data_IF_523195941375
#
_entry.id   IF_523195941375
#
_cell.length_a   1.000
_cell.length_b   1.000
_cell.length_c   1.000
_cell.angle_alpha   90.00
_cell.angle_beta   90.00
_cell.angle_gamma   90.00
#
_symmetry.space_group_name_H-M   'P 1'
#
loop_
_entity.id
_entity.type
_entity.pdbx_description
1 polymer ?
#
# COMPACT_ATOMS: atom_id res chain seq x y z
N UNK A 1 7.89 33.40 83.98
CA UNK A 1 8.25 32.34 83.89
C UNK A 1 6.80 31.55 83.32
N UNK A 2 6.99 31.09 82.14
CA UNK A 2 5.94 30.14 81.00
C UNK A 2 5.03 29.58 81.78
N UNK A 3 3.98 30.00 81.26
CA UNK A 3 2.67 28.99 80.52
C UNK A 3 1.84 27.47 81.41
N UNK A 4 1.03 27.04 80.46
CA UNK A 4 -0.52 27.24 81.02
C UNK A 4 -0.46 25.40 81.46
N UNK A 5 -2.09 25.52 81.20
CA UNK A 5 -3.07 25.45 80.10
C UNK A 5 -4.56 24.47 80.53
N UNK A 6 -5.62 25.16 80.09
CA UNK A 6 -7.08 24.43 79.50
C UNK A 6 -7.94 23.99 80.28
N UNK A 7 -9.44 24.44 80.13
CA UNK A 7 -10.69 24.29 80.58
C UNK A 7 -12.21 23.84 79.81
N UNK A 8 -12.35 23.11 80.03
CA UNK A 8 -13.60 22.37 80.25
C UNK A 8 -14.47 22.36 78.98
N UNK A 9 -15.10 21.45 78.23
CA UNK A 9 -16.55 20.91 78.80
C UNK A 9 -17.61 21.88 78.69
N UNK A 10 -19.24 21.04 77.43
CA UNK A 10 -20.52 20.68 78.12
C UNK A 10 -20.82 20.73 77.06
N UNK A 11 -21.41 18.90 77.24
CA UNK A 11 -22.80 18.47 76.46
C UNK A 11 -24.51 19.16 76.12
N UNK A 12 -25.53 18.53 75.85
CA UNK A 12 -25.49 17.38 75.50
C UNK A 12 -26.89 17.34 75.13
N UNK A 13 -27.53 16.00 74.08
CA UNK A 13 -29.18 15.93 73.91
C UNK A 13 -29.76 16.36 72.28
N UNK A 14 -30.33 15.62 71.25
CA UNK A 14 -31.29 14.33 72.14
C UNK A 14 -31.53 14.08 70.63
N UNK A 15 -31.74 12.23 71.06
CA UNK A 15 -32.74 10.94 70.51
C UNK A 15 -32.97 10.78 68.98
N UNK A 16 -34.04 9.43 69.12
CA UNK A 16 -34.66 9.60 67.79
C UNK A 16 -34.25 7.94 66.47
N UNK A 17 -35.23 8.00 65.46
CA UNK A 17 -34.95 6.58 64.98
C UNK A 17 -35.52 6.75 63.83
N UNK A 18 -35.60 6.08 62.50
CA UNK A 18 -35.84 6.34 61.46
C UNK A 18 -36.91 5.81 61.19
N UNK A 19 -37.54 6.16 59.33
CA UNK A 19 -38.97 5.70 59.29
C UNK A 19 -38.52 5.42 57.32
N UNK A 20 -39.64 4.39 57.19
CA UNK A 20 -39.62 4.22 55.62
C UNK A 20 -40.92 4.04 54.87
N UNK A 21 -40.75 4.56 53.59
CA UNK A 21 -42.44 4.90 53.24
C UNK A 21 -43.57 4.12 52.33
N UNK A 22 -44.44 4.27 52.20
CA UNK A 22 -46.02 4.47 51.25
C UNK A 22 -46.36 5.02 50.74
N UNK A 23 -47.30 5.26 49.64
CA UNK A 23 -46.97 4.71 48.35
C UNK A 23 -47.24 4.95 47.18
N UNK A 24 -49.32 4.91 46.36
CA UNK A 24 -49.57 5.11 45.52
C UNK A 24 -50.71 5.88 45.52
N UNK A 25 -51.53 5.73 44.37
CA UNK A 25 -51.63 5.19 42.97
C UNK A 25 -51.46 6.62 41.40
N UNK A 26 -51.69 6.22 40.17
CA UNK A 26 -52.34 5.40 39.35
C UNK A 26 -52.27 5.21 38.09
N UNK A 27 -52.31 4.49 37.18
CA UNK A 27 -52.74 4.07 35.80
C UNK A 27 -52.04 2.82 35.17
N UNK A 28 -53.14 1.91 35.43
CA UNK A 28 -53.29 0.80 34.39
C UNK A 28 -52.56 0.77 33.00
N UNK A 29 -52.40 -0.88 32.40
CA UNK A 29 -52.29 -1.12 31.12
C UNK A 29 -53.38 -2.07 30.74
N UNK A 30 -53.68 -2.48 29.57
CA UNK A 30 -52.68 -3.08 28.63
C UNK A 30 -52.77 -3.15 27.19
N UNK A 31 -52.11 -4.60 26.51
CA UNK A 31 -52.09 -3.98 25.11
C UNK A 31 -52.82 -5.16 24.37
N UNK A 32 -52.89 -5.68 22.89
CA UNK A 32 -53.10 -5.00 21.42
C UNK A 32 -53.52 -6.04 20.38
N UNK A 33 -53.94 -5.42 19.73
CA UNK A 33 -54.59 -6.09 18.27
C UNK A 33 -54.24 -5.41 16.89
N UNK A 34 -55.02 -6.04 16.01
CA UNK A 34 -54.35 -5.86 14.12
C UNK A 34 -55.29 -5.16 13.38
N UNK A 35 -54.53 -4.55 12.36
CA UNK A 35 -55.81 -4.60 11.07
C UNK A 35 -55.23 -4.07 9.55
N UNK A 36 -55.79 -4.56 8.47
CA UNK A 36 -55.37 -4.07 6.94
C UNK A 36 -56.46 -3.49 6.76
N UNK A 37 -56.72 -3.04 4.96
CA UNK A 37 -56.33 -3.91 3.79
C UNK A 37 -55.51 -3.18 3.31
N UNK A 38 -55.37 -4.22 1.79
CA UNK A 38 -55.12 -3.86 0.52
C UNK A 38 -55.03 -2.68 -0.34
N UNK A 39 -54.30 -2.96 -1.45
CA UNK A 39 -53.90 -1.65 -2.37
C UNK A 39 -53.11 -2.22 -3.26
N UNK A 40 -53.14 -2.25 -4.37
CA UNK A 40 -52.19 -2.83 -5.67
C UNK A 40 -52.52 -2.13 -7.38
N UNK A 41 -51.68 -1.50 -8.06
CA UNK A 41 -51.03 -2.63 -8.86
C UNK A 41 -49.91 -1.76 -9.96
N UNK A 42 -49.07 -2.51 -10.52
CA UNK A 42 -48.40 -2.22 -11.62
C UNK A 42 -47.66 -0.99 -12.32
N UNK A 43 -46.43 -1.43 -12.20
CA UNK A 43 -45.15 -0.31 -13.11
C UNK A 43 -43.61 -0.72 -13.15
N UNK A 44 -43.72 -1.02 -14.69
CA UNK A 44 -42.12 -1.20 -14.70
C UNK A 44 -41.63 -0.33 -15.96
N UNK A 45 -40.37 -0.30 -16.80
CA UNK A 45 -40.17 0.62 -17.78
C UNK A 45 -39.81 1.79 -17.61
N UNK A 46 -38.66 2.58 -17.83
CA UNK A 46 -37.27 2.13 -18.65
C UNK A 46 -35.88 2.81 -18.86
N UNK A 47 -34.92 2.54 -19.37
CA UNK A 47 -33.75 3.07 -19.83
C UNK A 47 -34.40 4.06 -20.90
N UNK A 48 -33.48 4.89 -21.47
CA UNK A 48 -33.44 5.58 -22.69
C UNK A 48 -32.22 5.75 -23.51
N UNK A 49 -32.38 4.81 -25.08
CA UNK A 49 -31.70 4.81 -25.89
C UNK A 49 -32.00 5.81 -27.13
N UNK A 50 -31.05 6.40 -27.84
CA UNK A 50 -31.43 7.00 -29.01
C UNK A 50 -30.36 6.32 -30.03
N UNK A 51 -31.33 5.92 -30.85
CA UNK A 51 -31.45 5.99 -32.66
C UNK A 51 -30.31 5.97 -33.08
N UNK A 52 -30.41 5.00 -34.50
CA UNK A 52 -29.51 5.23 -35.46
C UNK A 52 -30.32 5.50 -36.55
N UNK A 53 -30.36 6.43 -38.07
CA UNK A 53 -30.92 6.60 -39.04
C UNK A 53 -29.54 6.79 -40.27
N UNK A 54 -29.73 5.97 -41.50
CA UNK A 54 -30.17 6.21 -42.69
C UNK A 54 -28.62 6.65 -43.26
N UNK A 55 -28.64 6.04 -44.77
CA UNK A 55 -27.58 5.49 -45.43
C UNK A 55 -26.59 6.33 -46.69
N UNK A 56 -25.68 5.99 -47.22
CA UNK A 56 -24.56 7.08 -47.06
C UNK A 56 -24.87 7.28 -49.29
N UNK A 57 -23.58 8.19 -49.28
CA UNK A 57 -22.84 8.20 -50.57
C UNK A 57 -21.51 8.57 -50.02
N UNK A 58 -20.56 8.65 -51.03
CA UNK A 58 -19.83 7.46 -52.44
C UNK A 58 -19.13 8.04 -52.74
N UNK A 59 -17.95 7.64 -53.50
CA UNK A 59 -16.91 7.97 -53.95
C UNK A 59 -15.55 8.74 -54.03
N UNK A 60 -14.44 8.30 -54.69
CA UNK A 60 -13.37 9.27 -55.25
C UNK A 60 -12.08 9.69 -53.87
N UNK A 61 -11.01 9.63 -54.39
CA UNK A 61 -10.27 9.01 -55.55
C UNK A 61 -8.65 8.70 -54.93
N UNK A 62 -8.08 7.86 -56.06
CA UNK A 62 -6.23 7.67 -56.25
C UNK A 62 -5.19 8.31 -55.32
N UNK A 63 -4.44 7.40 -55.16
CA UNK A 63 -2.97 7.36 -55.75
C UNK A 63 -2.04 8.35 -56.06
N UNK A 64 -0.68 9.42 -55.82
CA UNK A 64 0.29 8.67 -56.24
C UNK A 64 1.41 8.71 -55.60
N UNK A 65 2.84 7.85 -55.26
CA UNK A 65 3.96 8.48 -55.42
C UNK A 65 4.61 9.48 -53.66
N UNK A 66 6.11 9.13 -53.29
CA UNK A 66 7.05 8.22 -53.87
C UNK A 66 8.01 8.47 -53.36
N UNK A 67 9.11 7.79 -53.39
CA UNK A 67 10.62 8.01 -53.01
C UNK A 67 10.59 8.86 -51.25
N UNK A 68 12.13 8.66 -50.97
CA UNK A 68 13.27 8.07 -51.00
C UNK A 68 14.23 7.55 -49.94
N UNK A 69 15.32 7.22 -49.60
CA UNK A 69 15.94 6.08 -50.11
C UNK A 69 17.02 5.54 -48.64
N UNK A 70 17.95 4.61 -49.35
CA UNK A 70 18.77 3.83 -48.67
C UNK A 70 19.11 4.42 -47.09
N UNK A 71 19.89 3.51 -46.19
CA UNK A 71 21.74 2.80 -46.04
C UNK A 71 21.45 1.50 -45.93
N UNK A 72 22.81 1.31 -46.15
CA UNK A 72 23.26 -0.42 -46.28
C UNK A 72 24.63 -0.10 -46.83
N UNK A 73 25.85 -0.94 -46.01
CA UNK A 73 26.47 -1.70 -46.90
C UNK A 73 26.55 -3.33 -46.70
N UNK A 74 26.84 -4.00 -47.55
CA UNK A 74 27.49 -4.65 -48.47
C UNK A 74 28.35 -5.34 -48.27
N UNK A 75 29.00 -6.78 -48.27
CA UNK A 75 30.20 -7.43 -48.86
C UNK A 75 29.98 -8.74 -49.31
N UNK A 76 30.86 -8.89 -50.95
CA UNK A 76 31.09 -9.81 -51.32
C UNK A 76 32.11 -10.12 -52.19
N UNK A 77 33.02 -10.90 -53.07
CA UNK A 77 32.05 -11.78 -53.96
C UNK A 77 32.44 -13.30 -54.21
N UNK A 78 32.81 -14.14 -55.02
CA UNK A 78 33.11 -14.27 -56.41
C UNK A 78 33.21 -15.64 -56.88
N UNK A 79 33.69 -15.97 -58.53
CA UNK A 79 33.71 -16.99 -59.12
C UNK A 79 35.30 -17.46 -59.45
N UNK A 80 35.35 -17.96 -60.24
CA UNK A 80 35.01 -18.97 -61.47
C UNK A 80 35.53 -19.84 -62.52
N UNK A 81 34.77 -20.14 -63.25
CA UNK A 81 35.22 -21.17 -64.88
C UNK A 81 35.70 -22.16 -64.42
N UNK A 82 34.63 -23.52 -65.31
CA UNK A 82 35.04 -23.97 -66.71
C UNK A 82 36.25 -25.02 -66.93
N UNK A 83 35.70 -25.87 -67.16
CA UNK A 83 35.91 -26.78 -68.70
C UNK A 83 37.22 -28.08 -69.02
N UNK A 84 36.52 -28.99 -69.45
CA UNK A 84 37.03 -29.71 -70.70
C UNK A 84 38.15 -31.05 -69.80
N UNK A 85 37.76 -32.28 -70.52
CA UNK A 85 38.64 -33.01 -71.30
C UNK A 85 39.11 -34.41 -70.91
N UNK A 86 38.68 -35.64 -70.80
CA UNK A 86 38.98 -37.00 -70.95
C UNK A 86 40.36 -38.03 -70.71
N UNK A 87 40.26 -39.05 -71.00
CA UNK A 87 41.30 -39.80 -71.06
C UNK A 87 41.93 -40.77 -70.06
N UNK A 88 40.98 -42.28 -70.15
CA UNK A 88 41.79 -43.44 -69.55
C UNK A 88 42.56 -44.49 -68.94
N UNK A 89 42.49 -45.51 -68.64
CA UNK A 89 43.10 -46.17 -68.13
C UNK A 89 43.59 -46.53 -66.80
N UNK A 90 44.16 -47.57 -66.09
CA UNK A 90 43.80 -48.91 -65.94
C UNK A 90 44.87 -49.85 -65.19
N UNK A 91 44.98 -51.40 -64.73
CA UNK A 91 43.98 -52.10 -65.49
C UNK A 91 44.32 -53.32 -64.07
N UNK A 92 43.83 -54.72 -64.50
CA UNK A 92 43.39 -55.88 -64.93
C UNK A 92 42.45 -57.08 -63.86
N UNK A 93 42.32 -57.75 -64.90
CA UNK A 93 41.81 -59.07 -64.58
C UNK A 93 41.01 -59.83 -63.55
N UNK A 94 39.77 -60.64 -63.78
CA UNK A 94 39.05 -62.03 -64.43
C UNK A 94 39.72 -63.20 -63.09
N UNK A 95 38.79 -64.18 -63.56
CA UNK A 95 37.22 -64.38 -65.10
C UNK A 95 36.55 -64.69 -64.59
N UNK A 96 35.67 -65.39 -65.65
CA UNK A 96 34.44 -66.07 -65.31
C UNK A 96 33.97 -67.67 -65.52
N UNK A 97 33.09 -67.92 -65.31
CA UNK A 97 31.97 -68.47 -66.45
C UNK A 97 30.70 -68.54 -66.44
N UNK A 98 30.17 -68.81 -67.36
CA UNK A 98 28.49 -68.81 -67.68
C UNK A 98 27.46 -70.33 -66.78
N UNK A 99 26.77 -69.56 -66.73
CA UNK A 99 25.55 -71.04 -66.96
C UNK A 99 24.13 -70.07 -66.91
N UNK A 100 23.34 -70.94 -67.79
CA UNK A 100 21.78 -70.29 -68.48
C UNK A 100 20.82 -71.04 -67.53
N UNK A 101 19.58 -70.53 -67.20
CA UNK A 101 18.65 -71.25 -66.68
C UNK A 101 17.15 -70.60 -66.18
N UNK A 102 15.86 -70.60 -66.95
CA UNK A 102 14.61 -70.63 -66.42
C UNK A 102 13.79 -69.69 -65.63
N UNK A 103 13.36 -69.04 -65.32
CA UNK A 103 11.80 -69.45 -64.86
C UNK A 103 11.44 -69.05 -63.83
N UNK A 104 10.81 -67.97 -63.61
CA UNK A 104 8.98 -67.38 -63.13
C UNK A 104 9.41 -67.05 -61.38
N UNK A 105 9.06 -65.75 -60.73
CA UNK A 105 8.19 -65.37 -60.01
C UNK A 105 8.66 -66.19 -58.42
N UNK A 106 8.82 -65.33 -57.74
CA UNK A 106 8.68 -64.87 -56.30
C UNK A 106 8.36 -63.74 -55.96
N UNK A 107 7.31 -63.54 -55.31
CA UNK A 107 6.45 -62.14 -55.02
C UNK A 107 7.21 -61.64 -53.73
N UNK A 108 8.12 -60.59 -53.62
CA UNK A 108 8.69 -59.86 -52.18
C UNK A 108 7.46 -59.48 -51.42
N UNK A 109 7.76 -60.25 -50.01
CA UNK A 109 6.74 -60.15 -49.36
C UNK A 109 6.66 -58.69 -48.48
N UNK A 110 5.93 -57.25 -48.74
CA UNK A 110 6.03 -56.38 -48.55
C UNK A 110 5.02 -55.84 -47.52
N UNK A 111 4.50 -57.09 -46.35
CA UNK A 111 3.87 -57.35 -45.15
C UNK A 111 4.40 -55.73 -44.23
N UNK A 112 5.36 -55.74 -43.48
CA UNK A 112 5.27 -54.92 -42.80
C UNK A 112 5.46 -53.26 -43.24
N UNK A 113 5.72 -53.11 -44.49
CA UNK A 113 6.11 -51.53 -44.83
C UNK A 113 4.66 -50.52 -44.52
N UNK A 114 3.25 -51.00 -45.33
CA UNK A 114 2.30 -50.54 -45.12
C UNK A 114 1.95 -49.79 -43.75
N UNK A 115 2.49 -50.78 -42.69
CA UNK A 115 2.32 -50.28 -40.81
C UNK A 115 3.48 -49.17 -40.90
N UNK A 116 4.42 -49.14 -41.27
CA UNK A 116 5.39 -48.26 -41.15
C UNK A 116 4.94 -46.84 -41.76
N UNK A 117 4.36 -46.52 -42.89
CA UNK A 117 3.67 -45.81 -43.69
C UNK A 117 2.13 -45.26 -43.09
N UNK A 118 1.63 -45.95 -42.39
CA UNK A 118 0.66 -45.70 -41.58
C UNK A 118 0.82 -44.90 -40.10
N UNK A 119 2.14 -45.31 -39.89
CA UNK A 119 2.87 -44.54 -38.13
C UNK A 119 3.06 -43.51 -38.88
N UNK A 120 3.91 -43.27 -40.06
CA UNK A 120 4.62 -42.18 -40.04
C UNK A 120 3.44 -41.09 -40.06
N UNK A 121 2.29 -41.52 -41.05
CA UNK A 121 1.24 -40.52 -41.16
C UNK A 121 0.48 -40.36 -40.25
N UNK A 122 0.11 -40.90 -39.19
CA UNK A 122 -0.37 -40.89 -37.51
C UNK A 122 0.47 -39.62 -37.07
N UNK A 123 1.96 -40.05 -37.26
CA UNK A 123 2.97 -39.22 -36.09
C UNK A 123 2.96 -37.90 -37.06
N UNK A 124 2.54 -37.54 -38.15
CA UNK A 124 2.62 -36.07 -39.03
C UNK A 124 1.35 -35.17 -38.99
N UNK A 125 0.65 -36.18 -38.74
CA UNK A 125 -1.05 -35.94 -37.90
C UNK A 125 -0.44 -35.35 -37.11
N UNK A 126 -0.08 -35.89 -35.81
CA UNK A 126 -0.05 -35.64 -34.47
C UNK A 126 0.99 -34.26 -34.36
N UNK A 127 2.25 -34.20 -35.18
CA UNK A 127 2.62 -32.91 -34.76
C UNK A 127 2.06 -31.70 -35.84
N UNK A 128 1.59 -32.23 -36.90
CA UNK A 128 0.68 -30.98 -37.07
C UNK A 128 -0.83 -30.10 -36.29
N UNK A 129 -1.01 -31.12 -35.34
CA UNK A 129 -2.32 -30.89 -34.41
C UNK A 129 -1.60 -30.00 -33.26
N UNK A 130 -0.48 -30.40 -33.21
CA UNK A 130 -0.02 -29.95 -32.06
C UNK A 130 0.76 -28.48 -32.40
N UNK A 131 1.20 -28.37 -33.34
CA UNK A 131 1.68 -27.80 -34.12
C UNK A 131 0.70 -26.25 -34.37
N UNK A 132 -0.79 -26.94 -34.59
CA UNK A 132 -1.68 -26.16 -35.35
C UNK A 132 -2.22 -25.30 -33.43
N UNK A 133 -2.47 -26.59 -32.66
CA UNK A 133 -2.96 -25.78 -31.03
C UNK A 133 -1.59 -25.06 -30.70
N UNK A 134 -0.53 -24.77 -30.53
CA UNK A 134 0.73 -24.29 -30.13
C UNK A 134 0.21 -22.99 -31.50
N UNK A 135 0.16 -22.83 -32.49
CA UNK A 135 -0.10 -21.94 -32.90
C UNK A 135 -1.58 -21.02 -32.88
N UNK A 136 -2.52 -21.67 -32.25
CA UNK A 136 -3.76 -20.90 -31.56
C UNK A 136 -3.84 -20.87 -30.61
N UNK A 137 -2.76 -21.30 -29.33
CA UNK A 137 -2.78 -20.71 -28.20
C UNK A 137 -1.88 -19.14 -28.21
N UNK A 138 -0.83 -19.45 -29.02
CA UNK A 138 0.12 -18.21 -29.24
C UNK A 138 -0.83 -16.82 -30.07
N UNK A 139 -2.15 -17.53 -30.63
CA UNK A 139 -2.63 -16.23 -31.22
C UNK A 139 -3.70 -15.69 -30.42
N UNK A 140 -4.17 -16.58 -28.92
CA UNK A 140 -4.87 -16.28 -27.81
C UNK A 140 -3.77 -15.53 -27.03
N UNK A 141 -2.82 -15.65 -26.85
CA UNK A 141 -1.91 -14.77 -26.05
C UNK A 141 -1.34 -13.49 -26.72
N UNK A 142 -1.37 -13.66 -28.18
CA UNK A 142 -1.17 -12.37 -28.41
C UNK A 142 -2.50 -11.39 -28.66
N UNK A 143 -4.10 -11.60 -28.66
CA UNK A 143 -5.00 -10.80 -28.49
C UNK A 143 -4.96 -10.52 -27.05
N UNK A 144 -4.67 -11.19 -26.09
CA UNK A 144 -4.59 -10.93 -24.41
C UNK A 144 -3.64 -10.00 -24.41
N UNK A 145 -2.07 -9.77 -24.99
CA UNK A 145 -1.46 -8.72 -24.79
C UNK A 145 -2.10 -7.55 -25.52
N UNK A 146 -2.56 -7.52 -26.73
CA UNK A 146 -2.92 -6.21 -27.34
C UNK A 146 -4.23 -5.93 -26.47
N UNK A 147 -5.34 -6.37 -25.98
CA UNK A 147 -6.31 -6.16 -25.57
C UNK A 147 -5.98 -4.93 -24.15
N UNK A 148 -4.91 -5.81 -22.94
CA UNK A 148 -3.97 -5.13 -22.12
C UNK A 148 -3.47 -4.42 -22.41
N UNK A 149 -2.67 -4.15 -23.37
CA UNK A 149 -1.92 -2.78 -24.34
C UNK A 149 -2.92 -1.86 -24.66
N UNK A 150 -4.23 -2.22 -24.74
CA UNK A 150 -5.54 -0.86 -25.00
C UNK A 150 -6.06 -0.39 -24.05
N UNK A 151 -6.30 -1.37 -22.95
CA UNK A 151 -6.96 -1.05 -21.55
C UNK A 151 -5.68 -0.22 -20.91
N UNK A 152 -4.47 -0.79 -20.94
CA UNK A 152 -3.08 0.26 -20.10
C UNK A 152 -3.40 1.50 -21.11
N UNK A 153 -3.37 1.61 -22.40
CA UNK A 153 -2.99 3.12 -23.10
C UNK A 153 -4.28 4.19 -22.84
N UNK A 154 -5.47 3.22 -22.81
CA UNK A 154 -6.97 4.33 -22.34
C UNK A 154 -6.95 4.54 -20.70
N UNK A 155 -6.38 4.08 -20.00
CA UNK A 155 -5.97 4.47 -18.05
C UNK A 155 -4.66 5.28 -18.52
N UNK A 156 -4.16 5.02 -19.73
CA UNK A 156 -3.01 6.22 -19.84
C UNK A 156 -3.40 7.84 -20.36
N UNK A 157 -4.19 7.62 -21.42
CA UNK A 157 -5.15 8.58 -21.64
C UNK A 157 -5.59 9.37 -21.08
N UNK A 158 -6.63 8.55 -19.96
CA UNK A 158 -7.79 9.47 -19.09
C UNK A 158 -6.73 9.81 -18.25
N UNK A 159 -5.63 9.42 -17.85
CA UNK A 159 -4.74 10.00 -16.59
C UNK A 159 -4.01 11.14 -17.00
N UNK A 160 -3.78 11.01 -18.21
CA UNK A 160 -2.96 12.27 -18.99
C UNK A 160 -4.20 13.28 -18.79
N UNK A 161 -5.26 13.24 -19.49
CA UNK A 161 -6.81 14.37 -19.45
C UNK A 161 -6.81 14.27 -17.68
N UNK A 162 -7.15 13.59 -16.94
CA UNK A 162 -6.90 14.26 -15.30
C UNK A 162 -5.93 14.67 -14.85
N UNK A 163 -4.88 14.86 -15.59
CA UNK A 163 -3.99 15.63 -14.69
C UNK A 163 -3.99 17.54 -15.81
N UNK A 164 -4.10 17.59 -16.61
CA UNK A 164 -4.33 17.91 -17.38
C UNK A 164 -5.36 18.84 -17.40
N UNK A 165 -6.38 18.96 -16.69
CA UNK A 165 -7.86 19.00 -16.32
C UNK A 165 -7.38 19.58 -15.18
N UNK A 166 -6.77 18.67 -14.33
CA UNK A 166 -6.21 19.04 -12.93
C UNK A 166 -5.26 20.90 -12.97
N UNK A 167 -4.43 20.83 -13.70
CA UNK A 167 -3.54 21.13 -13.99
C UNK A 167 -3.60 22.57 -14.67
N UNK A 168 -4.89 22.67 -15.05
CA UNK A 168 -5.54 23.93 -15.63
C UNK A 168 -6.63 24.20 -14.73
N UNK A 169 -7.62 23.90 -14.05
CA UNK A 169 -8.48 23.88 -12.82
C UNK A 169 -7.26 25.02 -11.67
N UNK A 170 -5.90 24.01 -11.49
CA UNK A 170 -4.94 24.81 -10.77
C UNK A 170 -4.39 26.49 -10.96
N UNK A 171 -4.43 26.39 -12.01
CA UNK A 171 -4.04 27.95 -13.31
C UNK A 171 -4.70 28.74 -12.78
N UNK A 172 -5.71 28.12 -13.02
CA UNK A 172 -7.32 29.29 -13.05
C UNK A 172 -7.55 29.39 -11.95
N UNK A 173 -7.45 28.65 -10.81
CA UNK A 173 -7.74 29.32 -8.92
C UNK A 173 -6.55 29.78 -8.52
N UNK A 174 -5.45 29.11 -9.09
CA UNK A 174 -4.08 30.38 -8.85
C UNK A 174 -4.92 31.37 -9.29
N UNK A 175 -4.49 31.55 -10.05
CA UNK A 175 -4.85 33.47 -10.53
C UNK A 175 -5.95 33.96 -10.34
N UNK A 176 -7.18 33.69 -9.75
CA UNK A 176 -8.26 33.90 -9.19
C UNK A 176 -7.87 34.35 -7.84
N UNK A 177 -7.05 33.85 -6.88
CA UNK A 177 -6.14 33.42 -5.82
C UNK A 177 -4.89 34.75 -5.69
N UNK A 178 -4.60 35.27 -6.75
CA UNK A 178 -3.64 36.02 -7.12
C UNK A 178 -4.21 37.62 -7.44
N UNK A 179 -5.66 37.46 -8.20
CA UNK A 179 -6.01 38.59 -8.60
C UNK A 179 -6.77 39.26 -7.14
N UNK A 180 -7.52 38.24 -6.10
CA UNK A 180 -7.85 38.56 -4.39
C UNK A 180 -6.87 38.70 -4.12
N UNK A 181 -5.56 38.84 -3.73
CA UNK A 181 -5.11 39.02 -2.77
C UNK A 181 -4.26 40.37 -3.60
N UNK A 182 -4.11 41.03 -4.68
CA UNK A 182 -3.72 41.77 -4.84
C UNK A 182 -4.95 43.53 -4.58
N UNK A 183 -6.42 42.90 -4.79
CA UNK A 183 -7.19 43.36 -4.09
C UNK A 183 -7.57 43.41 -2.68
N UNK A 184 -6.74 42.56 -2.11
CA UNK A 184 -6.93 42.93 -0.63
C UNK A 184 -5.72 43.34 -0.09
N UNK A 185 -4.30 43.40 -0.63
CA UNK A 185 -3.57 43.96 -0.63
C UNK A 185 -3.52 45.61 -0.41
N UNK A 186 -4.01 46.07 -1.76
CA UNK A 186 -4.67 47.45 -2.09
C UNK A 186 -5.28 47.83 -1.47
N UNK A 187 -6.39 47.18 -0.93
CA UNK A 187 -7.42 47.35 0.02
C UNK A 187 -6.88 47.37 1.73
N UNK A 188 -5.94 46.90 2.03
CA UNK A 188 -4.99 46.61 3.08
C UNK A 188 -4.10 48.11 3.27
N UNK A 189 -3.33 48.37 2.32
CA UNK A 189 -2.46 49.82 1.78
C UNK A 189 -3.16 50.66 2.06
N UNK A 190 -4.52 50.07 1.64
CA UNK A 190 -5.36 51.91 1.24
C UNK A 190 -5.89 52.08 3.01
N UNK A 191 -6.14 50.42 3.82
CA UNK A 191 -6.34 51.12 5.16
C UNK A 191 -5.11 51.54 6.36
N UNK A 192 -4.10 50.86 5.96
CA UNK A 192 -2.96 51.06 6.16
C UNK A 192 -2.39 52.60 6.11
N UNK A 193 -2.22 53.05 5.14
CA UNK A 193 -2.01 54.46 5.09
C UNK A 193 -3.62 55.48 6.10
N UNK A 194 -4.33 55.09 5.68
CA UNK A 194 -5.67 55.81 6.31
C UNK A 194 -5.37 55.54 7.79
N UNK A 195 -4.77 54.53 8.74
CA UNK A 195 -4.51 54.04 9.80
C UNK A 195 -3.15 54.81 10.07
N UNK A 196 -1.98 55.01 9.67
CA UNK A 196 -0.81 55.60 9.76
C UNK A 196 -1.21 57.13 9.74
N UNK A 197 -2.20 57.75 9.33
CA UNK A 197 -2.45 58.98 8.85
C UNK A 197 -3.30 59.14 10.18
N UNK A 198 -3.82 58.52 11.29
CA UNK A 198 -4.40 58.76 12.71
C UNK A 198 -3.31 58.69 13.65
N UNK A 199 -2.53 57.29 13.46
CA UNK A 199 -1.68 56.83 14.40
C UNK A 199 -0.59 58.49 14.35
N UNK A 200 -0.24 58.90 13.65
CA UNK A 200 -0.06 60.19 13.34
C UNK A 200 0.13 61.14 14.55
N UNK A 201 -1.69 61.43 14.72
CA UNK A 201 -1.95 62.03 15.38
C UNK A 201 -2.55 61.42 16.78
N UNK A 202 -2.30 60.51 17.32
CA UNK A 202 -2.75 59.89 18.74
C UNK A 202 -1.87 58.57 19.17
N UNK A 203 -0.38 59.17 18.60
CA UNK A 203 1.12 58.07 18.75
C UNK A 203 1.48 57.56 19.88
N UNK A 204 0.76 57.50 20.76
CA UNK A 204 0.55 56.75 22.39
C UNK A 204 -0.18 56.07 22.57
N UNK A 205 -1.09 56.11 22.72
CA UNK A 205 -2.37 54.94 22.82
C UNK A 205 -2.38 53.68 21.94
N UNK A 206 -2.15 54.43 20.58
CA UNK A 206 -1.96 53.86 19.15
C UNK A 206 -0.98 52.42 19.38
N UNK A 207 0.24 52.90 19.99
CA UNK A 207 0.77 51.98 19.95
C UNK A 207 0.76 50.29 20.94
N UNK A 208 0.28 51.18 22.11
CA UNK A 208 -0.37 50.00 23.00
C UNK A 208 -2.07 49.23 22.25
N UNK A 209 -2.67 50.07 21.95
CA UNK A 209 -3.71 49.17 20.82
C UNK A 209 -2.94 48.57 19.87
N UNK A 210 -1.97 48.81 18.82
CA UNK A 210 -1.35 47.79 18.20
C UNK A 210 -0.75 47.01 18.78
N UNK A 211 -0.13 46.76 19.94
CA UNK A 211 0.82 45.71 20.74
C UNK A 211 -0.40 44.52 21.10
N UNK A 212 -1.66 45.36 21.71
CA UNK A 212 -3.07 44.32 22.09
C UNK A 212 -3.37 43.65 21.02
N UNK A 213 -3.44 44.08 19.92
CA UNK A 213 -4.14 43.96 18.47
C UNK A 213 -3.45 42.56 17.79
N UNK A 214 -1.98 42.77 17.81
CA UNK A 214 -0.91 41.60 17.53
C UNK A 214 -0.92 40.75 18.80
N UNK A 215 -0.68 40.96 19.93
CA UNK A 215 -0.77 39.83 20.39
C UNK A 215 -2.40 38.96 20.39
N UNK A 216 -3.35 39.41 20.29
CA UNK A 216 -4.55 38.80 20.08
C UNK A 216 -4.67 37.97 18.52
N UNK A 217 -3.82 38.42 17.72
CA UNK A 217 -3.78 38.12 16.31
C UNK A 217 -2.41 36.73 16.39
N UNK A 218 -1.62 37.00 17.65
CA UNK A 218 -0.66 36.11 17.34
C UNK A 218 -1.17 34.87 18.25
N UNK A 219 -1.69 35.18 19.18
CA UNK A 219 -2.95 34.01 20.28
C UNK A 219 -4.01 32.79 19.40
N UNK A 220 -4.45 33.87 18.74
CA UNK A 220 -5.66 33.01 17.61
C UNK A 220 -4.75 32.30 16.58
N UNK A 221 -3.82 32.60 16.07
CA UNK A 221 -2.90 31.74 15.26
C UNK A 221 -2.22 30.70 16.09
N UNK A 222 -1.68 30.79 17.28
CA UNK A 222 -1.47 29.85 18.21
C UNK A 222 -2.68 28.55 18.26
N UNK A 223 -3.44 29.20 18.81
CA UNK A 223 -5.08 27.92 19.07
C UNK A 223 -5.53 27.37 17.84
N UNK A 224 -5.64 28.51 16.35
CA UNK A 224 -5.78 27.88 15.40
C UNK A 224 -4.50 26.45 14.76
N UNK A 225 -3.45 26.90 15.06
CA UNK A 225 -2.21 25.86 14.68
C UNK A 225 -2.90 24.55 15.56
N UNK A 226 -2.82 25.00 16.94
CA UNK A 226 -3.13 23.52 18.00
C UNK A 226 -4.32 23.08 17.58
N UNK A 227 -5.41 23.36 17.28
CA UNK A 227 -6.51 23.07 16.96
C UNK A 227 -7.01 22.49 15.62
N UNK A 228 -6.48 22.81 14.68
CA UNK A 228 -6.45 22.45 13.35
C UNK A 228 -4.71 21.29 13.23
N UNK A 229 -3.85 21.59 13.07
CA UNK A 229 -2.41 21.00 12.40
C UNK A 229 -2.15 20.51 13.58
N UNK A 230 -2.14 20.50 14.86
CA UNK A 230 -1.74 20.03 16.21
C UNK A 230 -0.44 19.99 15.86
N UNK A 231 0.68 21.24 15.28
CA UNK A 231 1.71 21.71 15.96
C UNK A 231 1.96 22.61 17.00
N UNK A 232 2.10 22.06 18.06
CA UNK A 232 2.47 22.43 19.22
C UNK A 232 3.81 22.85 19.28
N UNK A 233 4.71 22.50 18.86
CA UNK A 233 6.24 23.72 18.36
C UNK A 233 6.00 24.91 17.59
N UNK A 234 4.82 25.28 16.38
CA UNK A 234 4.39 26.54 16.22
C UNK A 234 3.64 26.97 17.08
N UNK A 235 2.33 26.61 17.93
CA UNK A 235 1.92 27.02 18.61
C UNK A 235 2.55 27.77 20.36
N UNK A 236 3.53 26.96 20.69
CA UNK A 236 4.60 27.53 21.62
C UNK A 236 5.03 28.41 21.25
N UNK A 237 5.62 28.61 20.36
CA UNK A 237 6.38 30.00 19.37
C UNK A 237 5.77 31.21 19.27
N UNK A 238 4.23 30.78 18.91
CA UNK A 238 3.45 31.15 18.61
C UNK A 238 2.98 32.27 20.25
N UNK A 239 2.65 31.69 21.18
CA UNK A 239 2.51 31.90 22.29
C UNK A 239 4.19 32.61 23.17
N UNK A 240 5.25 32.06 22.45
CA UNK A 240 6.55 32.75 23.20
C UNK A 240 6.18 34.15 22.18
N UNK A 241 6.16 34.40 21.41
CA UNK A 241 5.48 35.63 20.87
C UNK A 241 4.49 36.85 21.31
N UNK A 242 3.66 35.76 21.21
CA UNK A 242 2.79 36.80 22.22
C UNK A 242 2.99 37.18 23.61
N UNK A 243 3.67 36.40 24.00
CA UNK A 243 3.94 37.09 26.00
C UNK A 243 4.93 38.23 25.74
N UNK A 244 5.65 37.91 24.40
CA UNK A 244 7.05 39.24 24.10
C UNK A 244 6.41 40.82 24.00
N UNK A 245 5.09 40.48 22.68
CA UNK A 245 4.43 41.23 22.65
C UNK A 245 3.81 42.12 23.72
N UNK A 246 3.27 41.02 24.86
CA UNK A 246 2.46 41.27 25.78
C UNK A 246 3.30 41.92 26.52
N UNK A 247 4.61 41.60 27.33
CA UNK A 247 5.70 42.50 27.78
C UNK A 247 6.18 44.01 27.33
N UNK A 248 5.95 44.01 25.99
CA UNK A 248 6.44 45.38 25.34
C UNK A 248 5.48 46.33 25.79
N UNK A 249 4.12 46.07 25.99
CA UNK A 249 3.37 46.85 26.06
C UNK A 249 2.96 47.41 27.97
N UNK A 250 4.01 46.70 28.92
CA UNK A 250 4.29 47.25 30.29
C UNK A 250 2.65 47.48 30.58
N UNK A 251 1.69 46.90 30.61
CA UNK A 251 0.63 46.95 31.33
C UNK A 251 0.28 46.50 32.51
N UNK A 252 0.06 46.69 33.83
CA UNK A 252 -0.40 46.23 34.78
C UNK A 252 -1.58 45.36 34.91
N UNK A 253 -2.40 45.64 33.92
CA UNK A 253 -3.65 45.23 33.55
C UNK A 253 -3.68 43.79 32.88
N UNK A 254 -2.52 43.00 32.41
CA UNK A 254 -2.27 42.34 31.19
C UNK A 254 -1.27 40.88 32.08
N UNK A 255 -1.02 41.50 33.63
CA UNK A 255 -0.52 40.44 33.80
C UNK A 255 -1.17 39.38 34.20
N UNK A 256 -2.64 39.13 34.27
CA UNK A 256 -3.78 37.87 34.55
C UNK A 256 -3.12 36.82 33.08
N UNK A 257 -2.74 37.68 31.79
CA UNK A 257 -2.80 37.28 30.69
C UNK A 257 -1.30 36.39 30.12
N UNK A 258 -0.36 37.08 31.33
CA UNK A 258 1.14 36.93 31.39
C UNK A 258 1.22 35.49 32.15
N UNK A 259 0.60 35.50 33.18
CA UNK A 259 0.45 34.13 33.60
C UNK A 259 -0.06 33.30 33.42
N UNK A 260 -1.17 33.27 32.76
CA UNK A 260 -2.59 32.46 31.54
C UNK A 260 -0.62 32.14 30.54
N UNK A 261 -0.94 32.99 29.73
CA UNK A 261 0.70 32.29 28.83
C UNK A 261 1.69 31.51 29.55
N UNK A 262 2.47 31.89 30.64
CA UNK A 262 3.16 30.99 31.04
C UNK A 262 2.49 29.56 31.49
N UNK A 263 1.65 29.16 32.01
CA UNK A 263 1.09 28.22 32.40
C UNK A 263 0.46 27.61 31.08
N UNK A 264 0.12 27.98 30.10
CA UNK A 264 -0.41 27.23 28.95
C UNK A 264 1.11 26.74 27.80
N UNK A 265 2.20 27.28 27.86
CA UNK A 265 3.67 26.92 27.60
C UNK A 265 4.01 25.90 28.52
N UNK A 266 3.93 26.12 29.61
CA UNK A 266 4.22 24.83 30.60
C UNK A 266 3.48 23.42 30.17
N UNK A 267 2.56 23.85 29.87
CA UNK A 267 1.58 22.50 29.33
C UNK A 267 1.83 22.14 28.01
N UNK A 268 2.51 22.76 26.76
CA UNK A 268 2.22 22.47 25.51
C UNK A 268 4.07 21.92 25.89
N UNK A 269 4.86 22.74 26.81
CA UNK A 269 6.05 21.58 27.12
C UNK A 269 5.85 20.67 27.52
N UNK A 270 5.01 19.95 28.66
CA UNK A 270 4.82 18.87 29.23
C UNK A 270 3.85 17.86 28.16
N UNK A 271 3.45 18.29 26.84
CA UNK A 271 3.25 17.76 26.05
C UNK A 271 3.96 16.80 25.38
N UNK A 272 4.21 15.59 26.16
CA UNK A 272 4.97 14.77 25.55
C UNK A 272 5.06 13.94 23.73
N UNK A 273 5.12 14.93 22.92
CA UNK A 273 5.29 14.79 21.53
C UNK A 273 5.85 13.08 21.48
N UNK A 274 5.53 12.37 20.65
CA UNK A 274 6.33 11.21 19.85
C UNK A 274 7.05 11.13 18.98
N UNK A 275 8.44 10.28 18.76
CA UNK A 275 9.26 10.33 17.67
C UNK A 275 8.75 10.06 16.63
N UNK A 276 7.88 10.21 16.12
CA UNK A 276 7.19 9.75 14.46
C UNK A 276 8.24 9.07 13.22
N UNK A 277 9.35 10.43 13.42
CA UNK A 277 10.70 9.41 12.76
C UNK A 277 11.22 8.61 13.34
N UNK A 278 11.49 8.18 14.32
CA UNK A 278 12.14 6.86 14.97
C UNK A 278 10.51 6.08 14.70
N UNK A 279 9.52 6.31 15.22
CA UNK A 279 8.75 4.96 14.96
C UNK A 279 8.24 4.81 13.48
N UNK A 280 8.48 5.36 12.37
CA UNK A 280 8.60 5.21 11.07
C UNK A 280 9.95 3.97 10.50
N UNK A 281 10.71 4.65 10.78
CA UNK A 281 12.40 3.99 11.03
C UNK A 281 11.82 2.04 11.77
N UNK A 282 11.88 2.49 12.90
CA UNK A 282 11.31 0.81 13.46
C UNK A 282 10.25 0.13 12.24
N UNK A 283 8.85 0.75 12.00
CA UNK A 283 8.28 -0.09 10.96
C UNK A 283 8.82 -0.83 10.15
N UNK A 284 10.03 0.45 9.16
CA UNK A 284 10.35 0.14 8.14
C UNK A 284 11.44 -0.79 7.83
N UNK A 285 12.25 -1.28 9.02
CA UNK A 285 13.14 -2.16 9.55
C UNK A 285 12.34 -3.25 10.36
N UNK A 286 11.31 -3.44 10.41
CA UNK A 286 10.33 -4.50 10.74
C UNK A 286 9.63 -5.32 9.74
N UNK A 287 9.01 -4.46 8.76
CA UNK A 287 8.87 -4.91 7.06
C UNK A 287 9.96 -5.85 6.34
N UNK A 288 11.38 -4.81 6.43
CA UNK A 288 11.89 -5.49 5.93
C UNK A 288 12.54 -6.66 6.73
N UNK A 289 12.04 -6.65 8.35
CA UNK A 289 12.72 -8.54 8.64
C UNK A 289 11.34 -8.73 8.12
N UNK A 290 10.08 -8.98 7.94
CA UNK A 290 9.14 -9.71 7.34
C UNK A 290 9.49 -10.73 6.06
N UNK A 291 10.35 -9.82 5.34
CA UNK A 291 10.46 -10.52 3.92
C UNK A 291 11.60 -11.36 4.33
N UNK A 292 12.49 -11.13 5.48
CA UNK A 292 13.30 -12.81 5.86
C UNK A 292 12.55 -13.98 6.49
N UNK A 293 11.30 -13.78 6.88
CA UNK A 293 11.00 -14.48 7.90
C UNK A 293 10.81 -16.13 6.91
N UNK A 294 11.14 -16.22 5.78
CA UNK A 294 10.98 -17.88 5.06
C UNK A 294 12.20 -18.34 4.49
N UNK A 295 13.37 -17.44 4.62
CA UNK A 295 14.93 -17.91 4.77
C UNK A 295 16.18 -18.89 5.06
N UNK A 296 14.92 -19.02 6.38
CA UNK A 296 15.64 -20.16 7.27
C UNK A 296 14.97 -21.37 7.07
N UNK A 297 13.96 -21.87 6.49
CA UNK A 297 12.84 -23.13 6.88
C UNK A 297 13.77 -24.08 5.49
N UNK A 298 14.47 -23.70 4.68
CA UNK A 298 14.31 -24.44 3.52
C UNK A 298 16.03 -24.69 3.02
N UNK A 299 16.84 -24.83 3.96
CA UNK A 299 17.93 -25.41 3.76
C UNK A 299 18.52 -26.82 4.89
N UNK A 300 18.06 -27.63 4.85
CA UNK A 300 18.35 -28.93 5.70
C UNK A 300 19.81 -29.46 5.41
N UNK A 301 20.85 -29.98 5.72
CA UNK A 301 21.91 -30.06 5.26
C UNK A 301 21.57 -31.43 4.72
N UNK A 302 22.01 -31.11 3.27
CA UNK A 302 22.49 -32.92 2.52
C UNK A 302 24.05 -33.12 2.95
N UNK A 303 23.69 -34.21 4.54
CA UNK A 303 24.67 -34.48 4.40
C UNK A 303 25.10 -35.82 3.38
N UNK A 304 26.10 -35.68 2.72
CA UNK A 304 26.37 -36.13 1.14
C UNK A 304 27.33 -37.24 2.20
N UNK A 305 26.51 -38.34 2.70
CA UNK A 305 27.05 -39.61 3.02
C UNK A 305 27.60 -40.52 1.81
N UNK A 306 28.98 -39.98 1.36
CA UNK A 306 30.11 -40.95 0.65
C UNK A 306 29.71 -42.37 1.02
N UNK A 307 29.30 -43.60 0.67
CA UNK A 307 29.74 -44.42 1.36
C UNK A 307 29.95 -45.59 -0.35
N UNK A 308 31.07 -45.30 -0.91
CA UNK A 308 32.57 -45.77 -1.21
C UNK A 308 32.31 -47.49 -0.77
N UNK A 309 31.58 -48.38 -1.71
CA UNK A 309 31.29 -49.92 -1.48
C UNK A 309 32.30 -50.94 -2.38
N UNK A 310 33.18 -51.35 -1.82
CA UNK A 310 34.27 -51.96 -2.63
C UNK A 310 33.05 -53.63 -2.88
N UNK A 311 32.95 -54.01 -4.24
CA UNK A 311 32.46 -54.96 -4.58
C UNK A 311 33.89 -55.94 -5.52
N UNK A 312 34.34 -56.57 -4.48
CA UNK A 312 35.44 -57.49 -5.06
C UNK A 312 34.76 -58.54 -6.14
N UNK A 313 35.59 -58.93 -7.82
CA UNK A 313 34.87 -59.39 -8.72
C UNK A 313 35.72 -60.71 -8.54
N UNK A 314 34.18 -61.58 -8.18
CA UNK A 314 34.41 -63.41 -8.97
C UNK A 314 33.39 -63.31 -9.46
N UNK A 315 34.03 -64.27 -10.97
CA UNK A 315 32.91 -64.72 -12.00
C UNK A 315 32.52 -65.98 -12.29
N UNK A 316 31.28 -66.22 -12.24
CA UNK A 316 30.79 -67.05 -12.36
C UNK A 316 29.02 -66.91 -13.49
N UNK A 317 28.99 -67.71 -14.39
CA UNK A 317 28.41 -67.26 -15.83
C UNK A 317 26.23 -67.51 -15.19
N UNK A 318 26.06 -67.33 -14.15
CA UNK A 318 24.79 -67.30 -13.96
C UNK A 318 23.94 -66.93 -14.65
N UNK A 319 22.84 -66.27 -15.38
CA UNK A 319 21.70 -65.88 -15.28
C UNK A 319 20.38 -64.83 -14.47
N UNK A 320 20.91 -65.84 -13.65
CA UNK A 320 20.04 -65.83 -12.29
C UNK A 320 20.83 -65.03 -11.41
N UNK A 321 22.02 -65.00 -11.57
CA UNK A 321 23.09 -64.02 -10.92
C UNK A 321 22.91 -62.87 -11.33
N UNK A 322 22.59 -62.70 -12.69
CA UNK A 322 22.25 -60.90 -13.05
C UNK A 322 21.17 -60.49 -12.82
N UNK A 323 20.06 -61.43 -13.08
CA UNK A 323 18.98 -60.85 -12.07
C UNK A 323 18.74 -60.55 -10.64
N UNK A 324 19.16 -61.21 -9.91
CA UNK A 324 19.63 -61.16 -8.32
C UNK A 324 20.25 -59.75 -8.58
N UNK A 325 21.28 -59.38 -8.75
CA UNK A 325 21.65 -57.87 -8.99
C UNK A 325 21.32 -57.28 -9.53
N UNK A 326 20.48 -57.14 -10.49
CA UNK A 326 19.90 -56.12 -11.13
C UNK A 326 18.15 -56.11 -10.29
N UNK A 327 17.65 -57.10 -9.50
CA UNK A 327 17.14 -56.76 -8.34
C UNK A 327 17.47 -55.87 -7.03
N UNK A 328 18.38 -56.37 -6.69
CA UNK A 328 19.17 -55.81 -5.56
C UNK A 328 19.65 -54.53 -6.08
N UNK A 329 19.97 -54.01 -7.22
CA UNK A 329 20.30 -52.67 -7.16
C UNK A 329 18.88 -51.79 -7.49
N UNK A 330 18.15 -52.49 -8.16
CA UNK A 330 16.85 -51.25 -7.68
C UNK A 330 15.93 -51.33 -6.42
N UNK A 331 16.18 -52.27 -5.57
CA UNK A 331 15.99 -52.47 -4.21
C UNK A 331 16.76 -51.27 -3.94
N UNK A 332 17.88 -50.76 -4.10
CA UNK A 332 18.84 -49.66 -3.51
C UNK A 332 18.29 -48.72 -3.66
N UNK A 333 17.62 -48.36 -4.69
CA UNK A 333 16.92 -47.15 -5.11
C UNK A 333 15.45 -46.81 -4.85
N UNK A 334 15.08 -47.67 -4.78
CA UNK A 334 13.26 -47.60 -4.05
C UNK A 334 13.85 -48.03 -2.87
N UNK A 335 13.96 -46.84 -2.27
CA UNK A 335 13.66 -46.46 -0.66
C UNK A 335 12.26 -46.16 -0.57
N UNK A 336 11.45 -47.00 -0.39
CA UNK A 336 9.78 -46.70 0.24
C UNK A 336 9.73 -46.33 1.56
N UNK A 337 10.41 -44.99 1.67
CA UNK A 337 10.01 -44.29 2.73
C UNK A 337 8.94 -44.01 3.41
N UNK A 338 8.00 -44.93 4.30
CA UNK A 338 6.74 -43.94 4.23
C UNK A 338 7.06 -42.63 5.59
N UNK A 339 6.69 -42.40 5.58
CA UNK A 339 6.14 -40.53 6.44
C UNK A 339 5.55 -41.18 7.63
N UNK A 340 5.94 -41.77 8.32
CA UNK A 340 4.74 -42.39 9.60
C UNK A 340 5.43 -41.18 10.39
N UNK A 341 4.89 -39.87 10.17
CA UNK A 341 4.97 -38.45 10.89
C UNK A 341 3.95 -37.72 10.24
N UNK A 342 2.64 -37.13 11.21
CA UNK A 342 2.09 -36.20 10.15
C UNK A 342 2.64 -34.90 9.56
N UNK A 343 3.09 -34.55 8.63
CA UNK A 343 3.57 -33.55 8.06
C UNK A 343 2.90 -32.54 7.68
N UNK A 344 2.43 -32.03 9.09
CA UNK A 344 1.77 -30.67 8.82
C UNK A 344 1.20 -29.49 8.12
N UNK A 345 0.60 -29.45 7.38
CA UNK A 345 1.01 -29.34 6.19
C UNK A 345 1.64 -27.90 5.60
N UNK A 346 2.86 -27.85 5.51
CA UNK A 346 3.57 -26.47 5.35
C UNK A 346 2.86 -25.82 4.29
N UNK A 347 3.20 -24.49 5.02
CA UNK A 347 2.40 -23.42 4.17
C UNK A 347 2.66 -23.39 2.86
N UNK A 348 1.83 -23.48 1.21
CA UNK A 348 2.26 -23.27 0.41
C UNK A 348 3.16 -22.14 0.37
N UNK A 349 3.93 -22.42 -0.96
CA UNK A 349 5.39 -21.16 -0.99
C UNK A 349 4.61 -19.70 -1.39
N UNK A 350 3.60 -19.87 -2.32
CA UNK A 350 2.55 -18.85 -2.82
C UNK A 350 1.52 -18.05 -1.13
N UNK A 351 1.16 -19.43 -0.51
CA UNK A 351 0.45 -18.76 1.06
C UNK A 351 1.71 -18.44 1.54
N UNK A 352 2.85 -18.21 2.15
CA UNK A 352 3.75 -17.51 2.48
C UNK A 352 4.04 -16.48 2.17
N UNK A 353 4.06 -16.16 0.67
CA UNK A 353 4.29 -15.03 0.11
C UNK A 353 3.07 -14.04 -0.04
N UNK A 354 2.00 -14.40 0.19
CA UNK A 354 0.75 -13.76 0.14
C UNK A 354 0.62 -13.10 2.03
N UNK A 355 1.06 -13.89 3.02
CA UNK A 355 0.88 -13.21 4.12
C UNK A 355 2.21 -12.66 4.32
N UNK A 356 3.26 -12.60 3.83
CA UNK A 356 4.41 -11.44 3.78
C UNK A 356 3.55 -10.11 3.22
N UNK A 357 3.02 -10.02 2.12
CA UNK A 357 2.42 -9.00 1.20
C UNK A 357 1.67 -8.58 1.88
N UNK A 358 0.82 -9.10 2.75
CA UNK A 358 -0.24 -8.87 3.71
C UNK A 358 -0.13 -7.85 4.50
N UNK A 359 1.41 -8.76 5.51
CA UNK A 359 2.12 -8.20 6.79
C UNK A 359 2.78 -7.13 6.43
N UNK A 360 3.20 -6.68 4.76
CA UNK A 360 4.22 -5.28 4.81
C UNK A 360 3.05 -4.18 4.50
N UNK A 361 1.85 -5.01 3.91
CA UNK A 361 0.76 -3.89 3.62
C UNK A 361 0.03 -2.94 4.79
N UNK A 362 0.13 -4.12 6.02
CA UNK A 362 -0.44 -3.48 7.30
C UNK A 362 0.92 -2.43 7.98
N UNK A 363 2.33 -2.65 7.75
CA UNK A 363 3.08 -1.85 8.02
C UNK A 363 3.83 -0.80 7.67
N UNK A 364 3.54 -1.15 6.22
CA UNK A 364 2.95 0.53 5.38
C UNK A 364 1.74 1.28 5.54
N UNK A 365 0.65 0.77 5.82
CA UNK A 365 -0.35 1.75 6.58
C UNK A 365 -0.25 1.84 7.75
N UNK A 366 0.49 1.21 8.56
CA UNK A 366 0.67 1.84 10.04
C UNK A 366 1.65 3.10 9.88
N UNK A 367 2.69 2.75 8.60
CA UNK A 367 3.75 4.29 8.36
C UNK A 367 3.18 5.18 8.17
N UNK A 368 1.87 5.21 7.08
CA UNK A 368 1.28 6.25 6.69
C UNK A 368 0.46 6.46 7.99
N UNK A 369 0.11 5.64 8.83
CA UNK A 369 -0.64 6.67 9.79
C UNK A 369 -0.44 7.23 10.69
N UNK A 370 1.17 6.54 11.28
CA UNK A 370 2.31 7.36 12.16
C UNK A 370 2.44 8.93 11.72
N UNK A 371 2.76 9.03 9.92
CA UNK A 371 2.68 10.41 9.06
C UNK A 371 1.36 11.42 9.95
N UNK A 372 0.13 10.78 9.21
CA UNK A 372 -0.90 11.27 9.12
C UNK A 372 -1.49 11.36 10.84
N UNK A 373 -1.25 10.85 11.68
CA UNK A 373 -0.95 11.37 13.21
C UNK A 373 -2.42 10.46 13.70
N UNK A 374 -2.83 9.17 12.62
CA UNK A 374 -3.84 8.65 12.50
C UNK A 374 -3.83 7.00 13.65
N UNK A 375 -4.26 7.77 14.59
CA UNK A 375 -3.92 6.53 16.12
C UNK A 375 -5.28 5.43 15.94
N UNK A 376 -6.32 5.47 15.50
CA UNK A 376 -6.87 4.21 15.21
C UNK A 376 -6.44 3.59 14.12
N UNK A 377 -5.83 3.89 12.84
CA UNK A 377 -5.55 2.99 11.98
C UNK A 377 -4.44 3.08 11.78
N UNK A 378 -3.88 3.67 12.52
CA UNK A 378 -2.37 3.03 13.83
C UNK A 378 -2.42 1.70 14.42
N UNK A 379 -3.45 1.69 14.82
CA UNK A 379 -3.81 0.86 15.70
C UNK A 379 -4.24 -0.21 15.35
N UNK A 380 -5.64 -0.52 14.25
CA UNK A 380 -5.97 -1.55 13.58
C UNK A 380 -5.30 -2.21 12.19
N UNK A 381 -3.91 -1.38 12.23
CA UNK A 381 -3.38 -2.18 11.75
C UNK A 381 -1.82 -3.06 11.85
N UNK A 382 -1.56 -2.37 13.01
CA UNK A 382 -0.51 -3.34 14.07
C UNK A 382 -1.65 -4.95 14.51
N UNK A 383 -2.84 -4.48 14.86
CA UNK A 383 -3.62 -5.39 15.11
C UNK A 383 -3.51 -6.46 14.44
N UNK A 384 -4.11 -6.53 13.33
CA UNK A 384 -3.90 -6.72 12.28
C UNK A 384 -3.33 -7.87 12.02
N UNK A 385 -1.60 -7.39 11.44
CA UNK A 385 -0.58 -7.60 11.47
C UNK A 385 -0.10 -8.72 12.88
N UNK A 386 -0.28 -8.35 14.00
CA UNK A 386 -0.13 -9.30 15.21
C UNK A 386 -1.15 -10.68 15.04
N UNK A 387 -2.46 -10.16 14.99
CA UNK A 387 -3.59 -11.72 14.47
C UNK A 387 -2.70 -12.55 13.38
N UNK A 388 -2.82 -12.50 12.12
CA UNK A 388 -2.20 -12.84 11.46
C UNK A 388 -0.95 -13.65 11.64
N UNK A 389 0.27 -12.41 12.30
CA UNK A 389 1.43 -13.82 12.82
C UNK A 389 0.99 -14.53 14.06
N UNK A 390 0.08 -14.17 14.78
CA UNK A 390 -0.03 -15.44 15.58
C UNK A 390 -0.83 -16.76 15.12
N UNK A 391 -1.69 -16.26 13.81
CA UNK A 391 -2.57 -17.26 13.36
C UNK A 391 -2.03 -18.41 12.36
N UNK A 392 -1.15 -17.26 11.81
CA UNK A 392 -0.33 -18.53 10.68
C UNK A 392 1.29 -18.81 10.98
N UNK A 393 1.77 -18.10 12.01
CA UNK A 393 3.53 -18.48 12.29
C UNK A 393 3.63 -18.95 13.51
N UNK A 394 2.43 -20.37 13.91
CA UNK A 394 2.63 -21.43 15.29
C UNK A 394 3.40 -22.33 14.60
N UNK A 395 4.65 -22.00 15.35
CA UNK A 395 5.71 -22.49 15.04
C UNK A 395 7.07 -22.32 15.45
N UNK A 396 7.04 -21.05 16.71
CA UNK A 396 8.17 -20.52 17.48
C UNK A 396 9.94 -20.57 16.81
N UNK A 397 9.86 -19.87 15.84
CA UNK A 397 11.01 -18.88 15.28
C UNK A 397 11.44 -18.35 16.16
N UNK A 398 12.44 -18.00 16.78
CA UNK A 398 13.19 -17.07 17.47
C UNK A 398 12.66 -15.50 16.85
N UNK A 399 13.12 -15.63 15.88
CA UNK A 399 12.36 -13.94 14.85
C UNK A 399 11.22 -13.70 14.87
N UNK A 400 10.29 -14.69 15.07
CA UNK A 400 8.69 -14.38 15.01
C UNK A 400 8.38 -13.46 16.38
N UNK A 401 8.99 -14.21 17.51
CA UNK A 401 9.20 -14.16 18.28
C UNK A 401 9.53 -12.58 18.77
N UNK A 402 10.23 -11.87 18.34
CA UNK A 402 11.22 -10.76 18.29
C UNK A 402 10.01 -9.54 17.56
N UNK A 403 9.64 -10.22 16.39
CA UNK A 403 8.69 -9.38 15.73
C UNK A 403 7.02 -9.00 16.62
N UNK A 404 6.65 -10.63 16.70
CA UNK A 404 5.72 -9.68 18.03
C UNK A 404 5.79 -9.08 19.07
N UNK A 405 7.03 -9.15 19.91
CA UNK A 405 7.13 -7.75 20.62
C UNK A 405 7.40 -6.57 20.49
N UNK A 406 7.83 -6.75 19.35
CA UNK A 406 8.35 -5.07 18.78
C UNK A 406 7.01 -4.22 18.28
N UNK A 407 6.07 -5.60 17.57
CA UNK A 407 4.73 -4.90 17.34
C UNK A 407 3.73 -4.24 18.62
N UNK A 408 4.24 -5.70 19.91
CA UNK A 408 2.84 -5.01 21.11
C UNK A 408 3.86 -3.67 21.92
N UNK A 409 5.31 -3.74 21.62
CA UNK A 409 5.97 -2.40 21.74
C UNK A 409 5.83 -0.79 21.44
N UNK A 410 5.21 -0.89 19.86
CA UNK A 410 4.66 -0.02 19.01
C UNK A 410 3.08 0.25 18.95
N UNK A 411 2.55 -1.12 19.76
CA UNK A 411 1.02 -0.63 19.68
C UNK A 411 0.79 0.01 21.10
N UNK A 412 2.02 0.34 22.24
CA UNK A 412 1.94 0.76 23.28
C UNK A 412 2.34 2.49 23.05
N UNK A 413 2.33 2.88 22.16
CA UNK A 413 2.80 4.27 21.84
C UNK A 413 1.69 4.87 21.21
N UNK A 414 1.60 5.57 21.69
CA UNK A 414 0.50 7.03 21.28
C UNK A 414 1.42 8.04 20.36
N UNK A 415 0.53 7.37 18.91
CA UNK A 415 1.41 8.96 18.42
C UNK A 415 0.27 10.10 18.13
N UNK A 416 -0.56 10.22 18.72
CA UNK A 416 -1.87 11.72 18.62
C UNK A 416 -2.51 11.95 19.98
N UNK A 417 -1.04 12.15 21.47
CA UNK A 417 -1.77 12.54 22.39
C UNK A 417 -2.50 13.47 22.01
N UNK A 418 -3.57 13.42 23.42
CA UNK A 418 -3.93 14.56 24.04
C UNK A 418 -3.25 15.77 24.16
N UNK A 419 -4.05 17.16 23.86
CA UNK A 419 -3.51 18.88 23.95
C UNK A 419 -4.22 19.42 24.77
N UNK A 420 -3.52 20.14 25.30
CA UNK A 420 -3.91 21.26 26.11
C UNK A 420 -4.98 22.47 25.85
N UNK A 421 -5.60 22.60 26.37
CA UNK A 421 -6.58 23.93 26.12
C UNK A 421 -5.67 25.29 25.99
N UNK A 422 -5.33 26.43 25.41
CA UNK A 422 -4.12 27.65 25.05
C UNK A 422 -5.08 28.99 24.61
N UNK A 423 -6.29 28.52 24.89
CA UNK A 423 -7.29 30.13 24.83
C UNK A 423 -7.39 30.91 25.93
N UNK A 424 -7.16 30.37 27.01
CA UNK A 424 -7.13 31.19 28.73
C UNK A 424 -6.81 32.21 28.29
N UNK A 425 -5.13 32.15 27.98
CA UNK A 425 -4.54 33.82 27.25
C UNK A 425 -5.36 34.89 27.08
N UNK A 426 -5.68 33.95 25.37
CA UNK A 426 -7.21 34.90 24.74
C UNK A 426 -8.00 34.99 25.34
N UNK A 427 -8.93 34.27 26.15
CA UNK A 427 -9.96 34.78 26.41
C UNK A 427 -9.63 35.97 27.83
N UNK A 428 -8.39 35.97 28.31
CA UNK A 428 -8.40 36.96 29.41
C UNK A 428 -7.65 38.60 28.50
N UNK A 429 -6.95 38.41 27.57
CA UNK A 429 -6.56 39.64 26.88
C UNK A 429 -7.71 40.12 26.38
N UNK A 430 -8.71 39.59 25.84
CA UNK A 430 -9.85 40.10 25.16
C UNK A 430 -11.20 40.73 25.88
N UNK A 431 -10.65 39.92 27.66
CA UNK A 431 -11.81 40.93 28.50
C UNK A 431 -10.61 42.35 29.16
N UNK A 432 -9.55 42.33 28.99
CA UNK A 432 -8.59 43.48 29.18
C UNK A 432 -9.15 44.66 27.95
N UNK A 433 -8.87 44.04 26.41
CA UNK A 433 -8.85 45.06 25.45
C UNK A 433 -10.95 45.84 25.80
N UNK A 434 -11.68 45.31 25.95
CA UNK A 434 -12.87 45.42 26.42
C UNK A 434 -13.23 46.29 27.34
N UNK A 435 -12.29 46.37 28.21
CA UNK A 435 -12.38 46.79 29.58
C UNK A 435 -11.99 48.52 29.03
N UNK A 436 -10.53 48.52 28.42
CA UNK A 436 -10.09 49.70 27.77
C UNK A 436 -11.04 50.69 26.84
N UNK A 437 -11.39 49.97 25.42
CA UNK A 437 -12.45 50.56 24.70
C UNK A 437 -13.93 51.27 25.70
N UNK A 438 -14.17 50.22 26.25
CA UNK A 438 -15.69 50.63 27.33
C UNK A 438 -15.67 51.83 28.35
N UNK A 439 -14.12 51.98 28.67
CA UNK A 439 -13.79 53.11 29.34
C UNK A 439 -13.34 54.10 29.04
N UNK A 440 -13.33 54.26 27.30
CA UNK A 440 -13.31 56.19 26.78
C UNK A 440 -14.70 56.01 26.62
N UNK A 441 -15.40 55.17 26.60
CA UNK A 441 -17.00 55.61 25.94
C UNK A 441 -17.68 56.28 26.88
N UNK A 442 -17.44 56.58 28.19
CA UNK A 442 -18.34 56.86 29.82
C UNK A 442 -17.48 58.15 30.01
N UNK A 443 -16.84 59.10 29.07
CA UNK A 443 -16.33 60.60 29.96
C UNK A 443 -16.55 61.36 28.90
#
# INVERSE_FOLDING_TARGET
MSNPDDTSKKNPDTDARPEQPESPPEQVAPAPDSAGPKGTPSGAASSPEPAAEKTPPETADRTIDGAATTDAPQSAPTQPTASAADARQGPPVQPVPQASGGGEDRPVRLWPLWLVCILVLILSLLLGAGGWMLWQQQQQLRTDVNTLSELRDSVRTERERILDEASTRLRETLALTEERQKATEERLQAQLSQLAAKVLQQSATSRTDWLLAEAEYLLRLANQRLALERDVKGAAKLLEAADAVVAEADDPALYPVREALAQELAALKATGLPDRTGLFLRLNALAAQVDKLNQRVFVAPVETATSVGDASATAETSWDGRLARLKQQVEKYLVIRRLDAPVEPLLSPDQIAYLKANLRLMLEQAQLAVLQQNQEVYQASLDKASEWLQRWLVGQDASTRALLNELEALRKVEIRPGLPDISGSLRLLKGVIRQMDGGEAGK
#
